data_IF_314806014944
#
_entry.id   IF_314806014944
#
_cell.length_a   1.000
_cell.length_b   1.000
_cell.length_c   1.000
_cell.angle_alpha   90.00
_cell.angle_beta   90.00
_cell.angle_gamma   90.00
#
_symmetry.space_group_name_H-M   'P 1'
#
loop_
_entity.id
_entity.type
_entity.pdbx_description
1 polymer ?
#
# COMPACT_ATOMS: atom_id res chain seq x y z
N UNK A 1 -3.10 -7.10 -18.27
CA UNK A 1 -1.57 -6.24 -18.04
C UNK A 1 -0.75 -7.11 -16.80
N UNK A 2 0.01 -7.48 -17.52
CA UNK A 2 1.45 -8.80 -16.78
C UNK A 2 2.21 -7.81 -16.01
N UNK A 3 1.92 -8.41 -14.67
CA UNK A 3 2.30 -7.69 -13.73
C UNK A 3 3.85 -7.22 -13.56
N UNK A 4 4.74 -7.61 -14.72
CA UNK A 4 6.21 -7.11 -14.70
C UNK A 4 6.51 -5.96 -15.84
N UNK A 5 5.89 -5.66 -15.90
CA UNK A 5 5.41 -4.16 -17.06
C UNK A 5 5.15 -2.44 -15.84
N UNK A 6 4.80 -2.88 -14.50
CA UNK A 6 4.27 -1.46 -14.02
C UNK A 6 5.35 -1.00 -13.37
N UNK A 7 6.32 -0.24 -13.08
CA UNK A 7 7.66 0.34 -12.49
C UNK A 7 6.86 0.68 -10.94
N UNK A 8 8.10 0.26 -10.10
CA UNK A 8 7.94 0.70 -8.79
C UNK A 8 7.25 1.78 -8.55
N UNK A 9 7.56 3.02 -9.42
CA UNK A 9 7.00 4.12 -8.86
C UNK A 9 5.39 3.89 -8.67
N UNK A 10 4.95 3.51 -9.96
CA UNK A 10 3.23 3.06 -10.02
C UNK A 10 2.63 2.24 -8.96
N UNK A 11 3.67 1.35 -8.54
CA UNK A 11 3.07 0.53 -7.87
C UNK A 11 2.75 1.21 -6.78
N UNK A 12 3.89 2.07 -6.04
CA UNK A 12 3.45 2.68 -5.08
C UNK A 12 2.55 4.13 -5.21
N UNK A 13 2.30 4.68 -6.46
CA UNK A 13 1.23 5.19 -6.25
C UNK A 13 -0.01 4.55 -6.10
N UNK A 14 -0.04 3.75 -6.70
CA UNK A 14 -1.28 2.74 -6.64
C UNK A 14 -1.62 1.72 -5.30
N UNK A 15 -0.74 2.00 -4.39
CA UNK A 15 -0.65 1.66 -2.75
C UNK A 15 -1.08 2.31 -2.37
N UNK A 16 -0.60 3.78 -2.89
CA UNK A 16 -1.21 4.59 -1.77
C UNK A 16 -2.95 5.16 -1.85
N UNK A 17 -3.33 5.13 -3.00
CA UNK A 17 -4.07 4.72 -3.64
C UNK A 17 -5.55 4.23 -2.68
N UNK A 18 -4.75 2.60 -2.70
CA UNK A 18 -5.72 1.78 -1.92
C UNK A 18 -5.44 1.98 -0.59
N UNK A 19 -4.44 2.42 0.39
CA UNK A 19 -4.57 2.78 1.73
C UNK A 19 -5.54 3.72 1.81
N UNK A 20 -5.76 5.00 1.28
CA UNK A 20 -7.13 5.65 1.36
C UNK A 20 -8.35 5.59 0.93
N UNK A 21 -8.15 4.58 0.15
CA UNK A 21 -9.45 3.63 0.23
C UNK A 21 -9.82 2.89 1.40
N UNK A 22 -9.08 1.98 1.77
CA UNK A 22 -9.08 1.42 3.06
C UNK A 22 -9.37 2.46 4.13
N UNK A 23 -9.01 3.30 4.78
CA UNK A 23 -9.09 4.56 5.19
C UNK A 23 -10.06 4.94 5.75
N UNK A 24 -10.82 5.48 4.41
CA UNK A 24 -11.83 5.79 4.26
C UNK A 24 -13.58 5.15 4.57
N UNK A 25 -13.10 3.49 4.27
CA UNK A 25 -13.52 2.72 4.62
C UNK A 25 -14.10 2.08 6.29
N UNK A 26 -13.08 2.27 6.69
CA UNK A 26 -12.58 1.74 8.39
C UNK A 26 -13.31 3.16 8.75
N UNK A 27 -13.46 4.56 8.27
CA UNK A 27 -13.73 5.68 9.11
C UNK A 27 -15.08 5.69 8.95
N UNK A 28 -16.29 4.53 8.12
CA UNK A 28 -17.52 4.84 8.22
C UNK A 28 -17.71 2.85 8.34
N UNK A 29 -17.02 2.59 8.74
CA UNK A 29 -17.76 1.34 9.45
C UNK A 29 -18.08 1.63 10.96
N UNK A 30 -19.04 1.18 11.05
CA UNK A 30 -19.48 1.11 12.92
C UNK A 30 -19.26 -0.29 13.62
N UNK A 31 -18.95 -1.36 12.28
CA UNK A 31 -18.34 -2.64 13.60
C UNK A 31 -16.94 -2.22 14.28
N UNK A 32 -16.63 -3.16 15.55
CA UNK A 32 -15.43 -3.04 16.04
C UNK A 32 -14.66 -4.04 15.53
N UNK A 33 -14.96 -5.02 14.74
CA UNK A 33 -14.25 -6.27 14.45
C UNK A 33 -13.68 -5.98 13.39
N UNK A 34 -14.60 -4.80 12.06
CA UNK A 34 -14.03 -4.26 10.81
C UNK A 34 -12.83 -3.30 11.22
N UNK A 35 -13.47 -2.46 12.38
CA UNK A 35 -12.07 -1.57 12.89
C UNK A 35 -10.72 -2.38 13.13
N UNK A 36 -10.68 -3.68 13.80
CA UNK A 36 -9.67 -4.47 14.21
C UNK A 36 -8.80 -4.92 12.70
N UNK A 37 -9.48 -5.12 11.45
CA UNK A 37 -9.15 -5.70 10.07
C UNK A 37 -8.66 -4.58 9.42
N UNK A 38 -9.50 -3.74 9.62
CA UNK A 38 -8.82 -2.25 8.88
C UNK A 38 -7.18 -1.87 9.40
N UNK A 39 -7.01 -1.99 11.01
CA UNK A 39 -6.02 -1.48 11.77
C UNK A 39 -4.89 -3.09 11.21
N UNK A 40 -5.18 -4.06 10.73
CA UNK A 40 -3.93 -4.97 10.60
C UNK A 40 -3.41 -4.81 8.93
N UNK A 41 -4.77 -4.54 7.67
CA UNK A 41 -4.46 -3.69 6.69
C UNK A 41 -3.81 -2.62 6.61
N UNK A 42 -3.81 -1.47 7.31
CA UNK A 42 -3.23 -0.53 7.62
C UNK A 42 -1.75 -1.20 8.02
N UNK A 43 -1.44 -1.43 8.97
CA UNK A 43 -0.19 -2.48 9.65
C UNK A 43 0.56 -2.93 8.48
N UNK A 44 0.12 -4.42 7.45
CA UNK A 44 0.44 -4.41 6.11
C UNK A 44 0.88 -4.14 4.81
N UNK A 45 0.12 -2.75 4.60
CA UNK A 45 0.35 -1.87 3.67
C UNK A 45 1.29 -0.97 3.77
N UNK A 46 2.09 -0.11 5.68
CA UNK A 46 2.70 0.31 5.94
C UNK A 46 4.30 -0.59 5.53
N UNK A 47 3.98 -1.74 5.92
CA UNK A 47 5.18 -2.77 5.71
C UNK A 47 5.73 -2.33 3.74
N UNK A 48 4.26 -2.85 3.18
CA UNK A 48 4.65 -2.83 1.89
C UNK A 48 5.12 -1.51 1.09
N UNK A 49 5.11 -0.59 1.61
CA UNK A 49 4.96 0.90 1.21
C UNK A 49 6.58 1.06 1.64
N UNK A 50 6.98 0.45 2.51
CA UNK A 50 8.75 0.42 2.79
C UNK A 50 9.17 -0.40 1.93
N UNK A 51 8.93 -0.98 1.71
CA UNK A 51 9.86 -2.41 0.72
C UNK A 51 9.69 -1.84 -0.68
N UNK A 52 8.71 -1.14 -1.34
CA UNK A 52 8.34 -0.47 -2.09
C UNK A 52 9.60 0.75 -2.61
N UNK A 53 9.53 1.58 -1.13
CA UNK A 53 11.02 2.40 -1.19
C UNK A 53 11.97 2.12 -1.38
N UNK A 54 11.83 0.80 -0.71
CA UNK A 54 13.53 0.52 -0.34
C UNK A 54 14.31 0.14 -1.89
N UNK A 55 12.98 -1.18 -2.82
CA UNK A 55 13.33 -1.35 -4.03
C UNK A 55 13.65 -0.07 -4.82
N UNK A 56 12.94 0.93 -4.90
CA UNK A 56 12.59 2.18 -5.56
C UNK A 56 14.20 2.60 -5.80
N UNK A 57 14.70 2.91 -4.47
CA UNK A 57 16.11 3.02 -3.72
C UNK A 57 17.19 2.42 -4.78
N UNK A 58 16.85 1.06 -4.72
CA UNK A 58 17.74 0.39 -5.01
C UNK A 58 17.95 0.34 -6.92
N UNK A 59 16.81 0.31 -7.41
CA UNK A 59 16.63 0.47 -8.59
C UNK A 59 16.80 1.60 -9.26
N UNK A 60 16.93 2.91 -8.52
CA UNK A 60 17.71 4.30 -8.64
C UNK A 60 19.42 4.55 -8.56
N UNK A 61 19.75 3.48 -7.66
CA UNK A 61 21.36 3.29 -7.54
C UNK A 61 22.03 2.34 -8.89
N UNK A 62 21.03 1.75 -9.33
CA UNK A 62 22.07 0.62 -10.37
C UNK A 62 21.49 1.45 -11.66
N UNK A 63 20.99 2.25 -11.76
CA UNK A 63 20.84 3.49 -13.36
C UNK A 63 21.93 4.22 -12.76
#
# INVERSE_FOLDING_TARGET
>A
MDADEVSTEELRVAQGAKEEAERRAAERSDSAEETAQHDRRAEKSAYLKAKLEQREEAERKAD
#
